data_IF_260137925006
#
_entry.id   IF_260137925006
#
_cell.length_a   1.000
_cell.length_b   1.000
_cell.length_c   1.000
_cell.angle_alpha   90.00
_cell.angle_beta   90.00
_cell.angle_gamma   90.00
#
_symmetry.space_group_name_H-M   'P 1'
#
loop_
_entity.id
_entity.type
_entity.pdbx_description
1 polymer ?
#
# COMPACT_ATOMS: atom_id res chain seq x y z
N UNK A 1 1.62 -16.69 -8.08
CA UNK A 1 2.13 -16.36 -7.28
C UNK A 1 3.09 -15.02 -7.14
N UNK A 2 3.23 -14.48 -8.07
CA UNK A 2 3.60 -13.08 -8.19
C UNK A 2 2.62 -12.47 -7.54
N UNK A 3 1.21 -12.16 -7.69
CA UNK A 3 0.45 -11.22 -6.93
C UNK A 3 0.19 -11.62 -5.59
N UNK A 4 0.68 -12.39 -4.65
CA UNK A 4 0.60 -12.71 -3.35
C UNK A 4 2.05 -12.28 -2.85
N UNK A 5 3.07 -12.17 -3.51
CA UNK A 5 4.10 -11.40 -3.07
C UNK A 5 3.93 -9.53 -3.46
N UNK A 6 3.55 -9.06 -4.55
CA UNK A 6 3.36 -7.82 -4.78
C UNK A 6 1.65 -7.61 -4.98
N UNK A 7 1.10 -6.78 -4.36
CA UNK A 7 0.05 -6.00 -4.55
C UNK A 7 -0.21 -5.03 -5.77
N UNK A 8 -1.38 -4.51 -5.80
CA UNK A 8 -1.81 -3.64 -6.83
C UNK A 8 -2.61 -2.82 -6.20
N UNK A 9 -2.61 -1.58 -7.48
CA UNK A 9 -3.51 0.00 -6.75
C UNK A 9 -5.10 -0.79 -6.04
N UNK A 10 -5.47 -1.61 -7.16
CA UNK A 10 -7.23 -2.24 -6.42
C UNK A 10 -6.88 -3.59 -7.05
N UNK A 11 -8.04 -4.22 -6.47
CA UNK A 11 -7.90 -5.48 -6.75
C UNK A 11 -9.68 -6.18 -7.02
N UNK A 12 -10.31 -6.73 -7.81
CA UNK A 12 -11.24 -7.31 -8.33
C UNK A 12 -12.20 -7.53 -7.06
N UNK A 13 -13.50 -7.20 -6.77
CA UNK A 13 -13.83 -7.79 -5.83
C UNK A 13 -14.41 -9.17 -6.14
N UNK A 14 -13.85 -10.34 -5.12
CA UNK A 14 -14.25 -11.65 -5.39
C UNK A 14 -15.29 -12.08 -5.65
N UNK A 15 -16.49 -11.47 -5.07
CA UNK A 15 -18.00 -11.69 -4.63
C UNK A 15 -18.62 -11.05 -5.62
N UNK A 16 -17.76 -10.09 -6.64
CA UNK A 16 -18.46 -9.18 -7.65
C UNK A 16 -17.68 -8.83 -8.89
N UNK A 17 -16.93 -9.74 -9.74
CA UNK A 17 -15.99 -9.41 -10.79
C UNK A 17 -16.55 -8.17 -11.76
N UNK A 18 -17.76 -7.43 -11.51
CA UNK A 18 -17.63 -6.08 -11.75
C UNK A 18 -16.98 -4.90 -11.06
N UNK A 19 -16.67 -5.29 -9.92
CA UNK A 19 -16.57 -4.08 -8.78
C UNK A 19 -15.02 -4.25 -8.29
N UNK A 20 -14.42 -3.27 -8.41
CA UNK A 20 -12.78 -3.12 -8.21
C UNK A 20 -12.89 -2.69 -6.88
N UNK A 21 -11.93 -2.83 -5.69
CA UNK A 21 -11.70 -2.73 -4.18
C UNK A 21 -10.73 -2.18 -4.31
N UNK A 22 -10.17 -0.97 -3.85
CA UNK A 22 -9.59 0.11 -3.58
C UNK A 22 -8.45 -0.69 -2.51
N UNK A 23 -7.34 -1.06 -2.80
CA UNK A 23 -6.66 -1.91 -2.13
C UNK A 23 -5.44 -1.05 -1.32
N UNK A 24 -4.50 -0.91 -2.58
CA UNK A 24 -3.62 0.19 -1.98
C UNK A 24 -3.48 1.82 -1.68
N UNK A 25 -4.33 2.09 -2.44
CA UNK A 25 -5.45 3.29 -2.24
C UNK A 25 -6.24 3.78 -1.32
N UNK A 26 -6.58 4.74 -0.69
CA UNK A 26 -8.08 5.09 0.01
C UNK A 26 -8.78 6.07 -1.20
N UNK A 27 -8.28 6.25 -2.31
CA UNK A 27 -9.29 6.56 -3.26
C UNK A 27 -8.62 7.03 -4.91
N UNK A 28 -9.39 7.03 -5.85
CA UNK A 28 -9.37 7.87 -7.02
C UNK A 28 -10.37 8.86 -7.14
N UNK A 29 -9.54 9.63 -7.88
CA UNK A 29 -10.88 10.82 -8.41
C UNK A 29 -9.87 11.43 -9.65
N UNK A 30 -11.23 11.10 -10.77
CA UNK A 30 -11.30 11.25 -11.96
C UNK A 30 -11.21 13.03 -11.90
N UNK A 31 -10.08 13.41 -12.84
CA UNK A 31 -9.89 15.32 -12.97
C UNK A 31 -10.10 15.38 -14.69
N UNK A 32 -10.25 16.81 -14.92
CA UNK A 32 -10.62 17.45 -16.00
C UNK A 32 -9.17 17.51 -16.52
N UNK A 33 -8.06 18.51 -17.35
CA UNK A 33 -7.24 19.12 -17.26
C UNK A 33 -7.48 20.01 -16.73
N UNK A 34 -8.78 20.92 -17.20
CA UNK A 34 -9.07 22.53 -16.63
C UNK A 34 -9.02 22.36 -14.75
N UNK A 35 -8.98 21.09 -14.35
CA UNK A 35 -8.70 21.34 -12.59
C UNK A 35 -7.61 20.98 -12.09
N UNK A 36 -6.71 20.83 -12.81
CA UNK A 36 -5.17 20.36 -12.47
C UNK A 36 -4.45 22.07 -12.39
N UNK A 37 -3.77 21.99 -11.10
CA UNK A 37 -2.75 22.77 -11.14
C UNK A 37 -1.57 23.00 -11.70
N UNK A 38 -1.36 22.48 -12.81
CA UNK A 38 0.20 21.76 -13.43
C UNK A 38 -0.80 21.99 -15.13
N UNK A 39 0.96 21.78 -16.22
CA UNK A 39 0.12 21.23 -17.24
C UNK A 39 -0.04 20.25 -17.58
N UNK A 40 -0.49 19.03 -17.63
CA UNK A 40 -0.06 17.66 -18.32
C UNK A 40 0.75 17.47 -19.57
N UNK A 41 1.23 16.10 -19.75
CA UNK A 41 1.63 15.74 -20.98
C UNK A 41 0.57 15.75 -21.94
N UNK A 42 1.61 16.31 -23.48
CA UNK A 42 0.78 16.32 -24.19
C UNK A 42 0.17 15.16 -24.22
N UNK A 43 -0.96 15.52 -25.26
CA UNK A 43 -2.46 14.52 -25.79
C UNK A 43 -3.09 13.76 -24.65
N UNK A 44 -2.99 14.44 -23.21
CA UNK A 44 -3.55 13.84 -22.32
C UNK A 44 -5.00 14.09 -22.52
N UNK A 45 -5.78 13.77 -22.33
CA UNK A 45 -6.98 14.06 -22.33
C UNK A 45 -7.96 14.26 -20.66
N UNK A 46 -7.57 13.16 -19.91
CA UNK A 46 -8.19 13.15 -18.61
C UNK A 46 -6.46 12.84 -17.59
N UNK A 47 -7.22 12.70 -16.07
CA UNK A 47 -6.21 12.45 -15.30
C UNK A 47 -6.81 11.14 -14.16
N UNK A 48 -6.14 10.75 -13.66
CA UNK A 48 -6.78 9.99 -12.53
C UNK A 48 -5.80 9.94 -11.39
N UNK A 49 -6.24 11.17 -10.14
CA UNK A 49 -5.72 11.18 -9.05
C UNK A 49 -5.64 10.19 -8.61
N UNK A 50 -4.64 9.80 -7.91
CA UNK A 50 -4.67 8.48 -6.33
C UNK A 50 -4.11 9.33 -5.21
N UNK A 51 -4.62 8.59 -4.44
CA UNK A 51 -3.88 8.69 -2.98
C UNK A 51 -3.98 7.74 -2.33
N UNK A 52 -2.28 7.33 -2.43
CA UNK A 52 -1.82 5.47 -1.44
C UNK A 52 -2.07 5.46 0.10
N UNK A 53 -2.60 4.63 0.19
CA UNK A 53 -2.59 4.13 2.13
C UNK A 53 -1.30 4.48 2.56
N UNK A 54 -1.68 4.97 3.61
CA UNK A 54 -0.21 5.84 4.53
C UNK A 54 0.46 4.86 5.17
N UNK A 55 -0.21 3.73 5.29
CA UNK A 55 0.34 2.46 5.92
C UNK A 55 0.81 1.17 5.22
N UNK A 56 1.50 1.28 4.29
CA UNK A 56 1.84 0.46 3.39
C UNK A 56 3.22 0.67 3.11
N UNK A 57 4.01 -0.46 3.42
CA UNK A 57 4.93 -1.16 3.23
C UNK A 57 5.62 -2.32 2.65
N UNK A 58 6.88 -2.08 2.12
CA UNK A 58 7.53 -3.39 1.39
C UNK A 58 8.00 -4.07 2.76
N UNK A 59 7.94 -5.73 2.08
CA UNK A 59 8.41 -6.78 3.68
C UNK A 59 9.91 -6.51 3.53
N UNK A 60 10.88 -5.84 3.24
CA UNK A 60 12.24 -5.11 4.41
C UNK A 60 11.69 -4.09 4.92
N UNK A 61 10.64 -3.62 5.28
CA UNK A 61 10.05 -2.27 5.99
C UNK A 61 9.95 -0.33 5.66
N UNK A 62 10.86 -0.82 4.31
CA UNK A 62 10.81 0.60 3.36
C UNK A 62 9.00 1.03 3.01
N UNK A 63 8.75 2.14 3.19
CA UNK A 63 7.20 2.76 3.00
C UNK A 63 7.29 2.55 1.53
N UNK A 64 5.95 2.29 0.99
CA UNK A 64 5.59 2.30 -0.65
C UNK A 64 4.99 3.78 -0.71
N UNK A 65 5.76 4.30 -1.76
CA UNK A 65 5.36 5.40 -1.96
C UNK A 65 5.06 6.09 -3.60
N UNK A 66 4.33 6.96 -3.76
CA UNK A 66 4.20 7.73 -5.44
C UNK A 66 5.05 7.25 -6.15
N UNK A 67 6.34 7.33 -5.87
CA UNK A 67 8.06 6.79 -6.79
C UNK A 67 8.04 5.23 -7.35
N UNK A 68 7.69 4.48 -6.10
CA UNK A 68 7.29 2.82 -6.66
C UNK A 68 6.58 3.03 -7.83
N UNK A 69 5.57 3.45 -7.56
CA UNK A 69 4.12 3.37 -8.95
C UNK A 69 4.77 3.98 -9.76
N UNK A 70 5.37 4.97 -10.15
CA UNK A 70 5.82 5.59 -11.16
C UNK A 70 7.26 5.12 -11.62
N UNK A 71 7.84 3.95 -10.92
CA UNK A 71 8.99 3.46 -11.17
C UNK A 71 8.75 2.11 -12.29
N UNK A 72 7.27 1.47 -11.07
CA UNK A 72 7.00 0.43 -11.64
C UNK A 72 6.17 0.70 -13.15
N UNK A 73 5.23 1.56 -13.29
CA UNK A 73 4.31 1.84 -14.34
C UNK A 73 5.22 1.99 -15.79
N UNK A 74 5.90 3.57 -15.41
CA UNK A 74 7.05 3.65 -16.41
C UNK A 74 8.15 2.81 -16.97
N UNK A 75 8.77 2.04 -16.34
CA UNK A 75 9.72 0.80 -16.38
C UNK A 75 9.07 -0.20 -16.98
N UNK A 76 7.45 -0.36 -17.13
CA UNK A 76 7.05 -1.99 -17.77
C UNK A 76 6.33 -1.33 -18.78
N UNK A 77 5.83 -0.01 -19.03
CA UNK A 77 5.81 0.29 -20.96
C UNK A 77 7.14 0.58 -21.66
N UNK A 78 8.16 1.19 -21.13
CA UNK A 78 9.65 1.47 -21.21
C UNK A 78 9.77 0.35 -22.11
N UNK A 79 9.70 -0.99 -21.20
CA UNK A 79 10.45 -2.15 -21.42
C UNK A 79 9.40 -3.31 -22.35
N UNK A 80 8.41 -3.14 -22.28
CA UNK A 80 7.50 -3.49 -22.96
C UNK A 80 7.07 -5.04 -22.12
N UNK A 81 7.09 -4.89 -21.05
CA UNK A 81 6.70 -6.02 -19.54
C UNK A 81 5.26 -6.44 -20.19
N UNK A 82 5.09 -7.39 -19.90
CA UNK A 82 3.92 -8.22 -19.70
C UNK A 82 2.65 -7.22 -19.52
N UNK A 83 2.84 -6.91 -18.18
CA UNK A 83 1.68 -6.48 -17.38
C UNK A 83 1.37 -5.31 -18.04
N UNK A 84 2.40 -4.63 -18.83
CA UNK A 84 1.87 -3.17 -19.26
C UNK A 84 1.25 -2.92 -20.24
N UNK A 85 1.13 -3.99 -21.11
CA UNK A 85 -0.47 -4.16 -21.89
C UNK A 85 -1.49 -3.52 -21.70
N UNK A 86 -2.08 -3.29 -20.40
CA UNK A 86 -3.44 -2.47 -19.90
C UNK A 86 -2.95 -0.83 -19.78
N UNK A 87 -1.93 -0.83 -19.94
CA UNK A 87 -1.07 0.88 -19.77
C UNK A 87 -0.82 1.36 -20.69
N UNK A 88 -0.74 1.28 -22.14
CA UNK A 88 -0.59 1.74 -23.34
C UNK A 88 -1.34 3.42 -23.98
N UNK A 89 -2.79 3.58 -22.76
CA UNK A 89 -3.23 4.50 -22.60
C UNK A 89 -2.50 5.75 -21.99
N UNK A 90 -1.21 5.47 -21.21
CA UNK A 90 -0.76 6.34 -20.06
C UNK A 90 0.37 7.20 -21.02
N UNK A 91 -0.24 8.70 -20.77
CA UNK A 91 1.01 9.76 -21.34
C UNK A 91 2.11 10.23 -20.20
N UNK A 92 1.68 10.10 -19.04
CA UNK A 92 3.16 10.38 -18.24
C UNK A 92 2.26 10.03 -16.69
N UNK A 93 3.22 10.48 -15.90
CA UNK A 93 3.24 10.47 -14.53
C UNK A 93 3.12 11.67 -13.71
N UNK A 94 2.41 12.44 -12.71
CA UNK A 94 2.51 13.57 -12.10
C UNK A 94 2.77 13.38 -10.60
N UNK A 95 3.82 13.27 -10.08
CA UNK A 95 3.78 12.89 -8.49
C UNK A 95 3.33 14.31 -8.04
N UNK A 96 2.31 14.41 -6.97
CA UNK A 96 2.11 15.19 -6.09
C UNK A 96 2.58 15.70 -4.65
N UNK A 97 2.90 14.46 -4.19
CA UNK A 97 3.25 14.17 -2.87
C UNK A 97 3.71 12.66 -2.52
N UNK A 98 4.44 12.44 -1.87
CA UNK A 98 4.64 11.17 -1.19
C UNK A 98 3.52 9.60 -1.37
N UNK A 99 2.55 10.03 -0.99
CA UNK A 99 1.32 9.23 -1.39
C UNK A 99 0.28 9.55 -2.62
N UNK A 100 0.67 10.79 -3.03
CA UNK A 100 -0.21 11.41 -4.32
C UNK A 100 0.29 11.41 -5.36
N UNK A 101 -0.51 10.90 -6.46
CA UNK A 101 0.06 10.80 -7.96
C UNK A 101 -1.34 11.04 -8.77
N UNK A 102 -1.05 11.73 -9.89
CA UNK A 102 -1.63 11.93 -11.18
C UNK A 102 -1.60 10.79 -11.99
N UNK A 103 -2.31 9.80 -12.70
CA UNK A 103 -2.36 9.07 -14.10
C UNK A 103 -2.54 10.14 -15.16
N UNK A 104 -1.36 10.75 -16.09
CA UNK A 104 -2.02 10.66 -17.68
C UNK A 104 -2.91 9.90 -18.39
N UNK A 105 -3.70 10.05 -18.92
CA UNK A 105 -4.39 9.28 -20.12
C UNK A 105 -4.68 9.57 -21.26
N UNK A 106 -4.72 9.84 -22.30
CA UNK A 106 -4.67 9.55 -23.89
C UNK A 106 -6.54 9.28 -23.88
N UNK A 107 -7.46 8.99 -23.24
CA UNK A 107 -8.35 8.72 -23.26
C UNK A 107 -9.29 7.25 -22.06
N UNK A 108 -10.81 7.90 -22.12
CA UNK A 108 -11.20 7.38 -21.12
C UNK A 108 -12.39 6.12 -21.09
N UNK A 109 -12.28 5.05 -20.90
CA UNK A 109 -13.22 4.58 -21.51
C UNK A 109 -13.69 3.31 -20.01
N UNK A 110 -14.40 2.65 -19.93
CA UNK A 110 -15.33 2.31 -19.04
C UNK A 110 -14.71 0.77 -18.17
N UNK A 111 -13.31 0.67 -18.56
CA UNK A 111 -12.29 -0.27 -18.07
C UNK A 111 -11.11 0.59 -17.51
N UNK A 112 -11.14 1.81 -17.79
CA UNK A 112 -9.89 2.09 -17.61
C UNK A 112 -9.18 2.06 -16.31
N UNK A 113 -10.30 2.66 -15.28
CA UNK A 113 -9.31 2.46 -13.39
C UNK A 113 -9.23 0.91 -13.55
N UNK A 114 -9.87 -0.16 -13.89
CA UNK A 114 -9.29 -1.92 -14.08
C UNK A 114 -7.67 -1.82 -15.06
N UNK A 115 -7.73 -1.15 -15.72
CA UNK A 115 -6.71 -1.20 -16.40
C UNK A 115 -5.21 -0.24 -15.78
N UNK A 116 -5.82 0.52 -15.19
CA UNK A 116 -4.78 1.07 -14.29
C UNK A 116 -4.39 1.05 -12.87
N UNK A 117 -4.99 0.06 -12.83
CA UNK A 117 -4.76 -0.53 -11.13
C UNK A 117 -4.55 -1.46 -11.21
N UNK A 118 -4.67 -2.65 -12.35
CA UNK A 118 -4.22 -3.78 -11.90
C UNK A 118 -2.60 -4.41 -12.00
N UNK A 119 -1.97 -3.52 -12.82
CA UNK A 119 -0.14 -3.95 -12.45
C UNK A 119 0.07 -3.91 -11.18
N UNK A 120 1.27 -5.07 -10.35
CA UNK A 120 1.43 -5.27 -9.23
C UNK A 120 2.56 -4.21 -9.19
N UNK A 121 2.26 -3.31 -7.39
CA UNK A 121 3.71 -2.36 -7.72
C UNK A 121 5.13 -3.16 -7.01
N UNK A 122 6.16 -2.75 -7.63
CA UNK A 122 7.80 -3.71 -7.84
C UNK A 122 8.22 -2.34 -6.98
N UNK A 123 9.11 -3.06 -5.92
CA UNK A 123 10.03 -1.83 -5.18
C UNK A 123 11.14 -0.85 -5.79
N UNK A 124 11.28 -0.11 -6.16
CA UNK A 124 11.91 1.14 -7.66
C UNK A 124 13.29 0.44 -6.77
N UNK A 125 13.69 0.21 -5.34
CA UNK A 125 14.80 0.31 -4.56
C UNK A 125 15.74 -0.97 -5.10
N UNK A 126 15.24 -1.74 -5.04
CA UNK A 126 15.46 -3.23 -6.24
C UNK A 126 15.31 -3.32 -7.35
N UNK A 127 14.85 -2.92 -8.40
CA UNK A 127 14.92 -3.00 -9.58
C UNK A 127 14.99 -1.62 -10.49
N UNK A 128 15.54 -0.73 -10.42
CA UNK A 128 16.24 0.92 -10.96
C UNK A 128 17.40 0.43 -11.01
N UNK A 129 18.06 0.51 -12.52
CA UNK A 129 19.38 0.83 -12.99
C UNK A 129 20.38 1.73 -12.22
N UNK A 130 19.86 2.64 -11.51
CA UNK A 130 20.58 3.57 -10.99
C UNK A 130 21.32 3.14 -9.33
N UNK A 131 21.08 1.57 -9.26
CA UNK A 131 21.08 1.64 -7.81
C UNK A 131 20.80 1.79 -6.91
N UNK A 132 20.32 0.84 -5.49
CA UNK A 132 19.73 1.17 -4.38
C UNK A 132 20.05 2.36 -3.61
N UNK A 133 21.32 2.78 -3.54
CA UNK A 133 21.63 4.24 -3.02
C UNK A 133 21.55 4.93 -3.20
N UNK A 134 21.13 5.31 -4.88
CA UNK A 134 20.72 6.29 -5.64
C UNK A 134 19.18 6.53 -5.52
N UNK A 135 18.53 4.97 -5.31
CA UNK A 135 16.98 5.18 -5.15
C UNK A 135 16.59 5.78 -3.79
N UNK A 136 17.41 5.35 -2.49
CA UNK A 136 17.34 5.86 -1.21
C UNK A 136 17.83 7.62 -0.86
N UNK A 137 18.68 8.04 -1.70
CA UNK A 137 19.01 9.33 -1.76
C UNK A 137 18.15 10.09 -2.31
N UNK A 138 17.40 9.68 -3.35
CA UNK A 138 16.36 10.57 -3.76
C UNK A 138 15.08 10.44 -3.23
N UNK A 139 14.85 9.18 -2.59
CA UNK A 139 13.31 8.90 -1.63
C UNK A 139 13.80 9.93 -0.51
N UNK A 140 14.73 9.73 0.22
CA UNK A 140 15.45 10.63 1.82
C UNK A 140 15.16 12.16 1.11
N UNK A 141 15.77 12.79 0.02
CA UNK A 141 15.46 14.10 -0.44
C UNK A 141 14.40 14.25 -0.57
N UNK A 142 13.24 13.48 -1.12
CA UNK A 142 11.96 13.93 -1.63
C UNK A 142 10.79 13.75 -0.34
N UNK A 143 10.88 13.27 0.60
CA UNK A 143 10.04 12.63 1.81
C UNK A 143 10.52 13.83 2.93
N UNK A 144 11.07 14.93 3.06
CA UNK A 144 11.62 15.82 3.37
C UNK A 144 10.78 16.78 3.76
N UNK A 145 10.33 17.14 4.85
CA UNK A 145 9.33 18.47 5.19
C UNK A 145 9.94 19.87 4.31
N UNK A 146 9.20 20.21 3.42
CA UNK A 146 9.39 21.47 2.70
C UNK A 146 10.31 20.55 1.43
N UNK A 147 10.53 19.42 0.90
CA UNK A 147 10.88 19.11 -0.31
C UNK A 147 10.58 19.88 -1.71
N UNK A 148 11.31 21.01 -2.03
CA UNK A 148 10.79 20.77 -3.89
C UNK A 148 10.44 19.79 -4.82
N UNK A 149 10.48 18.17 -4.30
CA UNK A 149 10.17 17.76 -5.61
C UNK A 149 8.63 17.07 -6.10
N UNK A 150 8.13 18.28 -5.62
CA UNK A 150 6.79 18.30 -6.07
C UNK A 150 6.02 19.42 -6.20
N UNK A 151 5.18 19.77 -7.61
CA UNK A 151 5.00 18.54 -8.51
C UNK A 151 6.45 18.23 -9.25
N UNK A 152 6.13 16.96 -9.64
CA UNK A 152 7.12 16.45 -10.66
C UNK A 152 6.48 15.34 -11.41
N UNK A 153 6.89 15.78 -12.75
CA UNK A 153 6.07 15.28 -13.94
C UNK A 153 6.94 14.19 -14.84
N UNK A 154 6.85 13.01 -14.87
CA UNK A 154 7.82 11.92 -15.76
C UNK A 154 6.80 11.48 -17.16
N UNK A 155 7.58 11.70 -18.11
CA UNK A 155 6.73 10.84 -19.52
C UNK A 155 8.23 10.12 -20.22
N UNK A 156 7.55 9.51 -20.50
CA UNK A 156 8.46 8.73 -21.57
C UNK A 156 9.02 9.09 -22.64
N UNK A 157 10.09 9.38 -22.78
CA UNK A 157 10.98 10.10 -24.21
C UNK A 157 10.52 9.58 -25.41
N UNK A 158 10.45 10.00 -26.39
CA UNK A 158 10.41 9.65 -27.80
C UNK A 158 11.78 8.54 -27.57
N UNK A 159 11.15 7.35 -28.13
CA UNK A 159 11.80 6.43 -28.74
C UNK A 159 12.89 7.22 -29.57
N UNK A 160 14.85 7.14 -29.29
CA UNK A 160 15.51 7.55 -30.26
C UNK A 160 15.54 6.49 -31.18
N UNK A 161 15.41 6.89 -32.72
CA UNK A 161 15.33 6.06 -33.82
C UNK A 161 16.48 4.75 -33.49
N UNK A 162 17.63 4.58 -32.60
CA UNK A 162 17.82 3.79 -32.31
C UNK A 162 18.34 3.56 -30.97
N UNK A 163 17.08 3.50 -30.20
CA UNK A 163 17.09 3.36 -28.21
C UNK A 163 16.20 2.61 -28.02
N UNK A 164 16.57 2.09 -26.54
CA UNK A 164 15.24 1.82 -25.67
C UNK A 164 14.56 2.78 -25.12
N UNK A 165 13.39 2.72 -24.60
CA UNK A 165 12.17 4.48 -24.13
C UNK A 165 12.84 4.52 -23.06
N UNK A 166 13.15 5.46 -22.39
CA UNK A 166 13.29 6.00 -21.29
C UNK A 166 12.75 6.74 -20.38
N UNK A 167 12.44 6.42 -19.13
CA UNK A 167 11.62 8.20 -18.55
C UNK A 167 12.61 9.19 -18.37
N UNK A 168 12.03 10.17 -18.85
CA UNK A 168 12.20 11.35 -18.61
C UNK A 168 11.23 12.38 -17.72
N UNK A 169 12.12 13.24 -17.66
CA UNK A 169 11.43 14.49 -16.43
C UNK A 169 10.50 15.27 -17.47
N UNK A 170 9.49 15.60 -17.86
CA UNK A 170 8.71 17.00 -18.26
C UNK A 170 9.20 18.19 -18.36
N UNK A 171 9.91 18.76 -19.30
CA UNK A 171 10.76 20.57 -19.08
C UNK A 171 9.84 21.19 -18.36
N UNK A 172 8.83 21.13 -18.21
CA UNK A 172 7.36 22.16 -17.86
C UNK A 172 7.65 22.13 -16.38
N UNK A 173 8.27 21.08 -16.04
CA UNK A 173 8.13 20.99 -14.18
C UNK A 173 10.10 20.40 -14.02
N UNK A 174 9.80 21.02 -12.83
CA UNK A 174 11.62 20.55 -12.06
C UNK A 174 11.17 19.46 -11.68
N UNK A 175 12.12 18.19 -11.76
CA UNK A 175 12.18 17.05 -10.93
C UNK A 175 13.71 17.12 -10.44
N UNK A 176 13.20 16.83 -9.26
CA UNK A 176 14.24 16.58 -7.91
C UNK A 176 15.03 14.99 -7.66
N UNK A 177 14.14 14.53 -8.10
CA UNK A 177 13.76 13.33 -7.99
C UNK A 177 14.60 12.82 -9.25
N UNK A 178 15.40 12.47 -9.69
CA UNK A 178 16.27 12.12 -11.29
C UNK A 178 15.21 10.91 -11.98
N UNK A 179 15.02 11.38 -13.16
CA UNK A 179 14.16 10.15 -14.02
C UNK A 179 15.20 9.32 -14.22
N UNK A 180 16.00 9.23 -14.26
CA UNK A 180 17.09 7.66 -13.88
C UNK A 180 16.73 6.78 -13.18
N UNK A 181 16.43 7.00 -12.30
CA UNK A 181 15.76 6.28 -10.91
C UNK A 181 14.65 5.18 -11.22
N UNK A 182 13.96 5.93 -12.43
CA UNK A 182 12.97 5.73 -12.34
C UNK A 182 12.95 4.15 -14.20
N UNK A 183 14.33 4.11 -14.24
CA UNK A 183 14.01 3.69 -15.50
C UNK A 183 14.41 1.86 -14.68
N UNK A 184 14.52 1.09 -15.07
CA UNK A 184 14.59 -0.43 -15.02
C UNK A 184 16.31 -0.74 -15.30
N UNK A 185 16.94 -1.70 -14.17
CA UNK A 185 18.08 -2.10 -14.42
C UNK A 185 18.15 -3.02 -15.96
N UNK A 186 18.83 -2.65 -16.80
CA UNK A 186 18.67 -4.06 -17.98
C UNK A 186 19.14 -5.00 -17.41
N UNK A 187 19.98 -5.66 -16.91
CA UNK A 187 20.38 -6.46 -16.37
C UNK A 187 19.34 -7.82 -15.58
N UNK A 188 18.31 -6.70 -15.50
CA UNK A 188 17.19 -7.47 -14.65
C UNK A 188 15.91 -7.66 -15.24
N UNK A 189 15.78 -7.63 -16.70
CA UNK A 189 14.82 -7.95 -17.26
C UNK A 189 15.15 -9.14 -18.52
N UNK A 190 16.98 -9.35 -18.28
CA UNK A 190 17.13 -11.02 -19.52
C UNK A 190 15.94 -11.22 -18.83
N UNK A 191 16.09 -12.43 -19.85
CA UNK A 191 15.35 -13.90 -19.46
C UNK A 191 15.86 -14.68 -18.43
N UNK A 192 17.18 -14.64 -17.87
CA UNK A 192 17.80 -15.56 -17.46
C UNK A 192 17.82 -15.04 -15.89
N UNK A 193 17.16 -13.86 -15.58
CA UNK A 193 17.22 -13.29 -14.82
C UNK A 193 16.39 -13.91 -13.58
N UNK A 194 16.87 -14.79 -12.40
CA UNK A 194 16.29 -14.95 -11.59
C UNK A 194 16.30 -13.96 -10.28
N UNK A 195 15.09 -13.47 -9.99
CA UNK A 195 14.90 -12.52 -8.63
C UNK A 195 15.05 -13.35 -7.41
N UNK A 196 14.63 -14.75 -7.44
CA UNK A 196 14.69 -15.28 -5.94
C UNK A 196 16.36 -15.64 -5.92
N UNK A 197 16.99 -15.87 -6.78
CA UNK A 197 18.71 -15.88 -6.68
C UNK A 197 19.45 -15.01 -6.40
N UNK A 198 18.85 -13.47 -6.88
CA UNK A 198 18.79 -12.66 -6.46
C UNK A 198 18.64 -11.66 -4.92
N UNK A 199 17.97 -12.36 -4.60
CA UNK A 199 17.34 -12.41 -3.32
C UNK A 199 16.59 -10.74 -3.34
N UNK A 200 15.79 -10.84 -4.13
CA UNK A 200 15.07 -9.13 -4.87
C UNK A 200 13.95 -9.56 -4.54
N UNK A 201 13.29 -10.76 -3.85
CA UNK A 201 11.40 -11.27 -4.13
C UNK A 201 11.04 -10.51 -3.12
N UNK A 202 10.87 -9.22 -2.90
CA UNK A 202 10.96 -8.30 -1.79
C UNK A 202 9.23 -7.55 -2.49
N UNK A 203 8.23 -7.81 -1.52
CA UNK A 203 7.12 -6.91 -2.04
C UNK A 203 6.25 -6.73 -1.11
N UNK A 204 4.99 -5.95 -1.29
CA UNK A 204 4.21 -5.49 0.01
C UNK A 204 2.81 -6.66 0.05
N UNK A 205 2.76 -7.65 -0.36
CA UNK A 205 1.72 -8.51 -0.36
C UNK A 205 1.64 -9.47 0.82
N UNK A 206 0.50 -10.63 0.68
CA UNK A 206 0.57 -10.89 1.90
C UNK A 206 1.62 -12.47 2.80
N UNK A 207 2.38 -12.73 1.42
CA UNK A 207 2.91 -13.62 1.43
C UNK A 207 4.55 -13.09 1.27
N UNK A 208 5.84 -13.92 1.73
CA UNK A 208 7.27 -13.67 1.69
C UNK A 208 7.78 -14.31 1.50
N UNK A 209 9.15 -14.37 0.62
CA UNK A 209 10.67 -14.87 0.62
C UNK A 209 10.75 -15.28 1.72
N UNK A 210 10.88 -16.42 2.39
CA UNK A 210 11.88 -16.53 3.72
C UNK A 210 11.64 -15.79 4.44
N UNK A 211 12.64 -15.08 5.32
CA UNK A 211 13.12 -13.95 5.64
C UNK A 211 13.56 -12.90 4.90
N UNK A 212 12.47 -11.63 5.22
CA UNK A 212 12.88 -10.47 4.75
C UNK A 212 13.53 -9.32 4.99
N UNK A 213 14.22 -8.59 4.76
CA UNK A 213 15.07 -7.39 5.42
C UNK A 213 15.70 -6.57 4.48
N UNK A 214 15.84 -5.31 5.23
CA UNK A 214 16.32 -4.21 3.82
C UNK A 214 17.38 -4.29 3.30
N UNK A 215 18.76 -5.87 3.48
CA UNK A 215 19.58 -6.20 2.34
C UNK A 215 18.70 -7.41 1.14
N UNK A 216 17.09 -7.53 1.55
CA UNK A 216 16.49 -8.54 0.63
C UNK A 216 15.77 -9.25 0.75
N UNK A 217 15.27 -10.40 0.03
CA UNK A 217 14.74 -11.74 0.29
C UNK A 217 15.59 -12.49 0.93
N UNK A 218 15.27 -13.53 1.81
CA UNK A 218 15.59 -15.12 1.96
C UNK A 218 15.19 -15.90 0.84
N UNK A 219 15.39 -17.35 1.48
CA UNK A 219 15.10 -18.23 0.79
C UNK A 219 13.73 -18.67 1.23
N UNK A 220 13.28 -19.59 -0.67
CA UNK A 220 11.64 -19.54 -0.56
C UNK A 220 11.55 -21.39 -0.95
N UNK A 221 12.45 -21.93 -0.87
CA UNK A 221 12.04 -23.32 -0.60
C UNK A 221 12.34 -24.17 0.40
N UNK A 222 11.37 -25.66 0.12
CA UNK A 222 11.39 -26.37 1.50
C UNK A 222 12.88 -27.07 2.08
N UNK A 223 13.89 -27.06 1.57
CA UNK A 223 15.13 -26.98 1.68
C UNK A 223 15.94 -25.91 2.26
N UNK A 224 15.66 -24.94 2.02
CA UNK A 224 16.73 -23.56 2.27
C UNK A 224 17.26 -23.31 1.25
N UNK A 225 17.15 -23.75 0.38
CA UNK A 225 18.15 -23.18 -1.26
C UNK A 225 16.89 -22.33 -2.11
N UNK A 226 18.02 -21.45 -2.94
CA UNK A 226 17.06 -20.49 -3.82
C UNK A 226 16.10 -21.34 -4.83
N UNK A 227 16.70 -22.97 -5.11
CA UNK A 227 15.83 -23.31 -5.72
C UNK A 227 15.38 -25.15 -5.05
N UNK A 228 14.15 -25.07 -5.55
CA UNK A 228 14.11 -26.39 -4.78
C UNK A 228 14.56 -27.58 -5.48
N UNK A 229 15.40 -28.94 -4.61
CA UNK A 229 15.67 -30.22 -5.93
C UNK A 229 14.32 -30.63 -6.39
N UNK A 230 14.37 -31.51 -7.05
CA UNK A 230 13.45 -32.53 -7.72
C UNK A 230 12.44 -33.01 -6.77
N UNK A 231 11.66 -32.64 -6.69
CA UNK A 231 10.43 -33.38 -5.32
C UNK A 231 10.21 -32.24 -4.36
N UNK A 232 11.49 -31.36 -4.04
CA UNK A 232 10.98 -30.09 -3.55
C UNK A 232 9.58 -28.90 -3.79
N UNK A 233 9.63 -27.77 -2.97
CA UNK A 233 8.48 -27.13 -3.17
C UNK A 233 9.07 -25.82 -2.85
N UNK A 234 8.26 -24.56 -3.33
CA UNK A 234 8.37 -23.29 -2.78
C UNK A 234 7.41 -23.16 -1.75
N UNK A 235 7.91 -22.57 -0.62
CA UNK A 235 7.44 -22.35 0.44
C UNK A 235 7.18 -20.65 1.06
N UNK A 236 6.82 -20.53 0.74
CA UNK A 236 6.31 -18.62 1.49
C UNK A 236 5.60 -18.99 2.79
N UNK A 237 6.30 -17.64 3.49
CA UNK A 237 5.49 -17.68 4.96
C UNK A 237 5.03 -16.57 4.86
N UNK A 238 4.23 -16.29 5.66
CA UNK A 238 2.95 -14.98 6.03
C UNK A 238 4.29 -13.77 6.25
N UNK A 239 4.10 -12.71 5.85
CA UNK A 239 4.40 -11.62 5.85
C UNK A 239 3.72 -11.00 7.28
N UNK A 240 5.10 -10.86 8.62
CA UNK A 240 4.68 -10.57 10.05
C UNK A 240 4.33 -12.04 10.72
N UNK A 241 4.65 -13.40 10.17
CA UNK A 241 4.40 -14.42 10.94
C UNK A 241 5.28 -14.32 12.00
N UNK A 242 4.59 -14.78 13.42
CA UNK A 242 5.17 -14.90 14.70
C UNK A 242 5.29 -13.57 15.48
N UNK A 243 5.41 -12.40 14.57
CA UNK A 243 4.37 -11.54 15.24
C UNK A 243 3.48 -11.53 15.62
N UNK A 244 3.25 -10.80 16.66
CA UNK A 244 2.06 -10.28 17.41
C UNK A 244 1.03 -9.75 16.49
N UNK A 245 -0.13 -9.91 16.32
CA UNK A 245 -1.41 -9.24 15.38
C UNK A 245 -1.16 -7.59 15.89
N UNK A 246 -1.18 -6.92 15.31
CA UNK A 246 -0.87 -5.27 15.29
C UNK A 246 0.19 -4.53 15.64
N UNK A 247 1.16 -5.82 15.89
CA UNK A 247 2.38 -5.35 16.81
C UNK A 247 3.48 -4.35 15.67
N UNK A 248 3.13 -4.13 15.01
CA UNK A 248 4.07 -3.50 13.69
C UNK A 248 2.92 -2.71 12.50
N UNK A 249 3.55 -1.41 12.37
CA UNK A 249 2.94 -1.05 11.16
C UNK A 249 4.28 -1.59 9.47
N UNK A 250 5.38 -1.57 9.78
CA UNK A 250 5.73 -2.06 8.83
C UNK A 250 6.19 -3.38 8.84
N UNK A 251 6.29 -4.27 9.73
CA UNK A 251 6.37 -5.47 9.30
C UNK A 251 5.29 -6.52 9.61
N UNK A 252 3.99 -6.75 9.46
CA UNK A 252 2.68 -6.97 9.10
C UNK A 252 1.82 -6.76 7.90
N UNK A 253 1.38 -7.82 6.81
CA UNK A 253 0.91 -7.18 5.85
C UNK A 253 -0.26 -6.29 6.29
N UNK A 254 -0.60 -4.93 5.73
CA UNK A 254 -1.29 -3.93 5.67
C UNK A 254 -2.71 -4.43 5.56
N UNK A 255 -3.00 -5.37 5.53
CA UNK A 255 -4.52 -6.05 4.96
C UNK A 255 -4.57 -7.22 5.80
N UNK A 256 -3.85 -7.34 6.80
CA UNK A 256 -3.82 -8.53 7.85
C UNK A 256 -5.24 -8.58 8.84
N UNK A 257 -5.54 -10.02 9.27
CA UNK A 257 -6.49 -9.66 10.38
C UNK A 257 -6.50 -8.70 11.37
N UNK A 258 -4.90 -8.56 11.92
CA UNK A 258 -4.44 -7.67 12.85
C UNK A 258 -5.20 -6.40 12.84
N UNK A 259 -4.65 -5.75 11.32
CA UNK A 259 -4.77 -4.80 11.15
C UNK A 259 -6.12 -4.76 10.45
N UNK A 260 -7.07 -5.25 10.22
CA UNK A 260 -8.61 -5.34 10.39
C UNK A 260 -9.24 -5.21 12.03
N UNK A 261 -8.43 -5.78 12.56
CA UNK A 261 -9.10 -5.56 13.96
C UNK A 261 -8.81 -4.21 14.49
N UNK A 262 -7.74 -3.90 14.19
CA UNK A 262 -7.23 -2.32 14.22
C UNK A 262 -7.84 -1.16 13.69
N UNK A 263 -8.57 -1.71 12.76
CA UNK A 263 -9.26 -0.45 12.19
C UNK A 263 -10.46 -0.66 12.85
N UNK A 264 -10.99 -1.54 12.84
CA UNK A 264 -12.55 -2.11 13.52
C UNK A 264 -12.51 -0.89 14.75
N UNK A 265 -11.49 -1.17 15.19
CA UNK A 265 -11.35 -0.46 17.17
C UNK A 265 -11.05 1.06 17.09
N UNK A 266 -10.66 1.36 15.64
CA UNK A 266 -10.35 2.62 15.57
C UNK A 266 -11.64 3.51 14.96
N UNK A 267 -13.12 2.57 15.55
CA UNK A 267 -14.32 3.12 14.63
C UNK A 267 -14.65 4.06 13.70
N UNK A 268 -14.21 3.03 12.54
CA UNK A 268 -13.88 3.49 10.81
C UNK A 268 -15.67 3.96 10.39
N UNK A 269 -15.38 5.26 10.14
CA UNK A 269 -16.52 5.85 9.26
C UNK A 269 -16.21 6.27 8.07
N UNK A 270 -16.57 7.79 7.62
CA UNK A 270 -15.90 8.92 6.73
C UNK A 270 -15.06 9.76 6.74
N UNK A 271 -14.49 10.24 6.34
CA UNK A 271 -13.31 11.26 6.44
C UNK A 271 -13.35 12.13 7.19
N UNK A 272 -14.89 12.55 7.66
CA UNK A 272 -14.96 13.51 8.65
C UNK A 272 -15.80 13.05 9.97
N UNK A 273 -16.18 11.84 9.87
CA UNK A 273 -16.14 11.25 11.21
C UNK A 273 -14.31 10.46 11.72
N UNK A 274 -14.11 9.96 10.87
CA UNK A 274 -13.07 9.55 11.30
C UNK A 274 -11.72 10.93 12.07
N UNK A 275 -11.83 12.46 11.36
CA UNK A 275 -11.26 13.02 11.58
C UNK A 275 -11.41 13.88 12.76
N UNK A 276 -12.78 13.35 13.33
CA UNK A 276 -13.61 13.94 14.88
C UNK A 276 -12.97 12.91 16.06
N UNK A 277 -12.70 11.46 15.56
CA UNK A 277 -12.68 10.32 16.41
C UNK A 277 -11.08 10.17 16.75
N UNK A 278 -10.61 10.79 15.51
CA UNK A 278 -9.03 11.24 15.66
C UNK A 278 -8.91 12.57 16.83
N UNK A 279 -9.39 13.65 16.65
CA UNK A 279 -9.04 14.71 17.51
C UNK A 279 -9.81 14.60 19.16
N UNK A 280 -10.92 13.47 18.96
CA UNK A 280 -11.13 12.71 20.27
C UNK A 280 -10.06 12.15 21.38
N UNK A 281 -9.26 11.17 20.11
CA UNK A 281 -8.50 10.29 20.99
C UNK A 281 -7.28 11.42 21.06
N UNK A 282 -7.28 12.50 20.33
CA UNK A 282 -5.54 13.21 20.82
C UNK A 282 -5.92 14.05 22.15
N UNK A 283 -7.33 14.14 22.92
CA UNK A 283 -7.80 15.15 23.78
C UNK A 283 -7.62 14.11 24.61
N UNK A 284 -7.24 12.75 24.56
CA UNK A 284 -7.28 11.84 25.61
C UNK A 284 -5.89 11.39 25.74
N UNK A 285 -5.07 12.29 24.91
CA UNK A 285 -3.67 11.74 25.72
C UNK A 285 -3.19 11.89 26.63
N UNK A 286 -2.82 10.90 27.31
CA UNK A 286 -2.31 11.06 28.69
C UNK A 286 -3.61 11.45 29.97
N UNK A 287 -4.81 11.12 29.26
CA UNK A 287 -5.82 11.17 30.26
C UNK A 287 -5.90 10.47 31.06
N UNK A 288 -6.42 10.36 32.52
CA UNK A 288 -6.33 9.37 33.66
C UNK A 288 -7.40 8.02 33.14
N UNK A 289 -7.08 6.99 33.36
CA UNK A 289 -7.92 5.58 32.83
C UNK A 289 -9.46 6.54 33.67
N UNK A 290 -10.38 5.95 32.70
CA UNK A 290 -11.89 6.40 33.19
C UNK A 290 -12.87 4.92 32.31
N UNK A 291 -13.80 4.04 33.21
CA UNK A 291 -15.02 3.87 32.88
C UNK A 291 -15.86 4.09 31.72
N UNK A 292 -15.90 5.65 31.25
CA UNK A 292 -16.98 6.12 30.87
C UNK A 292 -16.55 7.56 30.06
N UNK A 293 -17.06 7.74 29.08
CA UNK A 293 -17.11 8.98 28.44
C UNK A 293 -16.44 8.44 26.77
N UNK A 294 -15.74 9.85 26.55
CA UNK A 294 -15.04 9.75 25.20
C UNK A 294 -13.93 8.96 25.39
N UNK A 295 -13.40 9.25 26.24
CA UNK A 295 -11.90 8.24 26.16
C UNK A 295 -11.64 6.64 26.67
N UNK A 296 -12.92 6.41 27.43
CA UNK A 296 -13.05 5.04 27.93
C UNK A 296 -12.69 3.90 26.69
N UNK A 297 -13.30 3.80 25.72
CA UNK A 297 -13.26 3.37 24.17
C UNK A 297 -11.81 3.21 23.85
N UNK A 298 -10.80 4.07 23.78
CA UNK A 298 -9.41 4.35 23.79
C UNK A 298 -8.63 3.77 24.86
N UNK A 299 -8.83 4.22 26.16
CA UNK A 299 -8.50 3.11 27.12
C UNK A 299 -8.65 1.80 26.84
N UNK A 300 -9.12 1.07 26.11
CA UNK A 300 -9.62 -0.21 26.41
C UNK A 300 -9.42 -1.19 25.37
N UNK A 301 -9.24 -1.95 25.22
CA UNK A 301 -8.79 -2.80 23.58
C UNK A 301 -7.55 -2.49 23.32
N UNK A 302 -7.48 -2.44 21.67
CA UNK A 302 -5.67 -2.94 21.33
C UNK A 302 -4.34 -1.61 21.94
N UNK A 303 -3.61 -2.19 22.79
CA UNK A 303 -2.86 -2.48 23.63
C UNK A 303 -2.95 -2.45 25.03
N UNK A 304 -3.97 -2.42 25.51
CA UNK A 304 -4.58 -2.60 26.99
C UNK A 304 -4.95 -4.32 27.20
N UNK A 305 -3.87 -4.88 27.16
CA UNK A 305 -3.39 -6.49 27.62
C UNK A 305 -4.41 -7.06 28.64
N UNK A 306 -5.65 -7.10 29.73
CA UNK A 306 -6.06 -7.97 30.26
C UNK A 306 -6.98 -6.31 31.33
N UNK A 307 -6.97 -4.53 30.75
CA UNK A 307 -6.95 -3.53 31.14
C UNK A 307 -7.16 -2.43 30.91
N UNK A 308 -7.90 -1.61 31.08
CA UNK A 308 -7.64 -0.41 30.88
C UNK A 308 -7.01 0.37 30.84
N UNK A 309 -5.67 1.20 29.87
CA UNK A 309 -4.45 1.72 30.12
C UNK A 309 -4.94 3.22 29.44
N UNK A 310 -3.51 4.16 29.98
CA UNK A 310 -4.14 5.84 29.47
C UNK A 310 -3.56 5.36 27.83
N UNK A 311 -4.21 6.73 27.47
CA UNK A 311 -4.08 6.70 25.81
C UNK A 311 -2.58 7.38 25.92
N UNK A 312 -1.78 6.73 24.67
CA UNK A 312 -0.68 6.84 24.63
C UNK A 312 -0.48 6.94 23.29
N UNK A 313 0.83 7.00 22.49
CA UNK A 313 1.01 7.32 21.03
C UNK A 313 0.69 6.12 20.25
N UNK A 314 0.59 5.01 20.93
CA UNK A 314 0.12 3.70 20.48
C UNK A 314 -1.20 3.93 19.87
N UNK A 315 -2.34 4.16 20.56
CA UNK A 315 -3.90 4.63 20.00
C UNK A 315 -3.64 5.65 19.08
N UNK A 316 -3.07 6.54 19.51
CA UNK A 316 -3.21 7.37 18.81
C UNK A 316 -2.72 7.30 17.05
N UNK A 317 -1.58 6.76 17.49
CA UNK A 317 -1.50 6.58 15.85
C UNK A 317 -1.80 5.20 14.95
N UNK A 318 -2.21 4.31 15.95
CA UNK A 318 -3.76 3.32 15.03
C UNK A 318 -4.87 4.07 14.52
N UNK A 319 -5.46 5.30 15.24
CA UNK A 319 -6.41 5.80 14.78
C UNK A 319 -6.20 6.32 13.65
N UNK A 320 -4.84 7.57 14.11
CA UNK A 320 -4.43 8.28 12.75
C UNK A 320 -4.26 7.69 11.23
N UNK A 321 -3.61 6.26 11.65
CA UNK A 321 -3.22 5.40 11.02
C UNK A 321 -4.97 5.05 9.26
N UNK A 322 -5.63 5.28 9.99
CA UNK A 322 -7.03 4.44 9.48
C UNK A 322 -7.86 5.34 9.37
N UNK A 323 -7.27 6.88 9.12
CA UNK A 323 -8.59 8.15 8.88
C UNK A 323 -8.81 8.02 7.48
N UNK A 324 -9.43 8.51 6.93
CA UNK A 324 -10.51 7.98 5.67
C UNK A 324 -10.24 6.55 4.82
N UNK A 325 -9.59 6.04 5.40
CA UNK A 325 -9.47 4.35 5.27
C UNK A 325 -11.18 3.90 5.23
N UNK A 326 -11.74 3.38 4.06
CA UNK A 326 -13.03 2.44 3.91
C UNK A 326 -12.13 1.34 3.20
N UNK A 327 -12.08 0.48 4.53
CA UNK A 327 -11.54 -1.04 3.74
C UNK A 327 -12.44 -2.14 3.18
N UNK A 328 -13.11 -1.52 2.11
CA UNK A 328 -14.00 -2.63 1.33
C UNK A 328 -13.97 -1.14 0.37
N UNK A 329 -13.94 0.10 0.54
CA UNK A 329 -13.76 0.98 -0.66
C UNK A 329 -13.93 0.39 -1.85
N UNK A 330 -15.08 0.06 -3.42
CA UNK A 330 -16.11 1.66 -2.64
C UNK A 330 -17.04 1.48 -2.48
N UNK A 331 -17.13 -0.11 -1.55
CA UNK A 331 -17.99 -0.45 -0.79
C UNK A 331 -18.42 0.22 0.26
N UNK A 332 -19.56 1.27 0.64
CA UNK A 332 -19.92 1.67 1.65
C UNK A 332 -20.71 0.49 2.27
N UNK A 333 -20.16 -0.09 3.46
CA UNK A 333 -20.63 -1.09 4.55
C UNK A 333 -21.67 -0.32 5.28
N UNK A 334 -21.57 0.74 5.47
CA UNK A 334 -22.76 1.63 6.24
C UNK A 334 -23.81 1.65 5.73
N UNK A 335 -23.91 1.79 4.46
CA UNK A 335 -25.04 1.85 3.81
C UNK A 335 -25.59 0.79 3.15
N UNK A 336 -24.42 -0.21 2.98
CA UNK A 336 -25.01 -1.15 1.66
C UNK A 336 -23.91 -2.71 1.82
N UNK A 337 -23.89 -2.84 3.20
CA UNK A 337 -22.79 -4.03 3.48
C UNK A 337 -22.91 -5.22 2.47
N UNK A 338 -21.96 -5.89 2.27
CA UNK A 338 -22.12 -6.94 1.09
C UNK A 338 -22.69 -8.53 2.01
N UNK A 339 -23.56 -8.75 1.18
CA UNK A 339 -24.39 -10.11 1.67
C UNK A 339 -23.14 -11.15 1.61
N UNK A 340 -23.50 -12.11 2.90
CA UNK A 340 -23.05 -13.26 3.06
C UNK A 340 -21.80 -13.02 3.52
N UNK A 341 -21.37 -11.76 4.12
CA UNK A 341 -20.19 -11.71 5.23
C UNK A 341 -20.53 -12.12 6.25
N UNK A 342 -19.47 -12.68 7.30
CA UNK A 342 -19.86 -12.37 8.60
C UNK A 342 -19.79 -11.48 9.36
N UNK A 343 -21.03 -11.65 10.67
CA UNK A 343 -21.30 -10.62 11.29
C UNK A 343 -20.03 -9.22 12.01
N UNK A 344 -20.82 -8.20 11.85
CA UNK A 344 -19.57 -6.76 12.77
C UNK A 344 -19.05 -7.68 13.77
N UNK A 345 -17.79 -7.73 14.36
CA UNK A 345 -17.34 -8.48 15.09
C UNK A 345 -16.89 -9.81 14.78
N UNK A 346 -16.59 -10.48 13.66
CA UNK A 346 -16.14 -11.73 13.49
C UNK A 346 -15.15 -12.11 14.49
N UNK A 347 -14.94 -13.26 14.62
CA UNK A 347 -13.56 -13.92 15.11
C UNK A 347 -12.02 -14.36 13.92
N UNK A 348 -11.27 -13.85 14.21
CA UNK A 348 -10.33 -13.43 13.22
C UNK A 348 -9.45 -14.74 14.05
N UNK A 349 -8.76 -15.32 12.70
CA UNK A 349 -7.71 -16.09 12.39
C UNK A 349 -6.06 -15.48 12.10
N UNK A 350 -5.23 -15.56 12.84
CA UNK A 350 -3.60 -14.83 12.63
C UNK A 350 -2.93 -16.22 12.63
N UNK A 351 -2.88 -16.77 11.74
CA UNK A 351 -2.08 -18.00 11.73
C UNK A 351 -2.42 -19.06 13.03
N UNK A 352 -1.26 -18.99 13.90
CA UNK A 352 -1.75 -20.20 15.10
C UNK A 352 -2.66 -19.15 16.18
N UNK A 353 -3.16 -17.79 16.05
CA UNK A 353 -3.37 -17.13 16.70
C UNK A 353 -4.51 -16.85 16.26
N UNK A 354 -5.73 -16.47 17.64
CA UNK A 354 -6.98 -16.04 17.50
C UNK A 354 -7.78 -15.15 17.79
N UNK A 355 -7.72 -13.96 16.96
CA UNK A 355 -8.31 -12.64 17.97
C UNK A 355 -9.95 -12.76 18.21
N UNK A 356 -10.65 -12.99 19.06
CA UNK A 356 -11.71 -12.92 19.71
C UNK A 356 -12.00 -11.55 20.24
N UNK A 357 -13.39 -11.01 19.10
CA UNK A 357 -14.22 -9.88 19.81
C UNK A 357 -14.28 -10.11 21.26
N UNK A 358 -14.79 -8.66 21.97
CA UNK A 358 -14.14 -8.48 23.37
C UNK A 358 -15.54 -9.36 24.23
N UNK A 359 -16.57 -9.62 23.26
CA UNK A 359 -18.00 -10.11 23.32
C UNK A 359 -17.77 -11.82 23.27
N UNK A 360 -16.77 -12.60 22.67
CA UNK A 360 -16.46 -13.93 22.81
C UNK A 360 -15.36 -13.92 23.54
N UNK A 361 -14.13 -12.92 24.06
CA UNK A 361 -13.15 -13.32 24.87
C UNK A 361 -13.69 -13.39 26.49
N UNK A 362 -14.61 -12.96 26.68
CA UNK A 362 -15.31 -12.42 27.92
C UNK A 362 -14.47 -11.51 28.81
N UNK A 363 -14.77 -9.92 27.93
CA UNK A 363 -14.22 -9.35 28.58
C UNK A 363 -15.10 -7.98 29.45
N UNK A 364 -14.47 -7.16 30.12
CA UNK A 364 -15.47 -6.96 31.20
C UNK A 364 -16.37 -5.60 30.56
N UNK A 365 -15.37 -5.18 29.46
CA UNK A 365 -16.52 -4.47 28.37
C UNK A 365 -17.36 -5.13 27.36
N UNK A 366 -17.91 -5.38 26.58
CA UNK A 366 -18.71 -6.40 25.25
C UNK A 366 -17.89 -5.47 24.02
N UNK A 367 -17.28 -6.11 22.89
CA UNK A 367 -17.59 -5.52 21.63
C UNK A 367 -18.69 -4.41 21.44
N UNK A 368 -18.85 -3.12 20.97
CA UNK A 368 -17.51 -2.87 20.45
C UNK A 368 -16.48 -2.05 21.01
N UNK A 369 -17.15 -1.61 22.39
CA UNK A 369 -16.24 -0.83 23.64
C UNK A 369 -15.05 -1.41 23.77
N UNK A 370 -14.99 -3.17 24.19
CA UNK A 370 -13.91 -3.92 24.35
C UNK A 370 -12.72 -4.49 23.38
N UNK A 371 -13.04 -3.66 21.73
CA UNK A 371 -11.46 -4.21 20.68
C UNK A 371 -12.16 -5.68 21.14
N UNK A 372 -10.98 -6.09 20.47
CA UNK A 372 -10.05 -7.72 20.18
C UNK A 372 -9.31 -7.70 21.20
N UNK A 373 -9.46 -9.28 21.90
CA UNK A 373 -8.48 -9.65 22.40
C UNK A 373 -7.75 -8.69 23.79
N UNK A 374 -8.91 -8.28 24.64
CA UNK A 374 -8.60 -8.32 26.21
C UNK A 374 -8.08 -9.20 27.07
#
# INVERSE_FOLDING_TARGET
>A
MIRNIYDSLAVKNPMSSGQLVDWMILGVQQLSNSSLTYFPPASTQQTFRFTLRNDMFFQDGRKVTSFDVAFTYLSMMADGAYQSATLSNITGFTILAPSQFDVNVKNVGPFSLLFLTSPTILPGHYWNGAGSAAWDSGISSCTMQDSSCYPAQYTLGPIPATGAPSVLCNSTLSCAFPAANLNVDPNKIIPTFDPLAAGILVGSGPWQCGTVTVSGSGNCSSSGAVNPPVGGSYTLSRFGKGLSPASSVSGVYFRSNGNLALWIWSEPGDIGHDFLTFSVVAACFGAPVTSSGACAHFQQGIGANGGPIPVGLSQVSIVNRFVGLNWAAPLNWASSPPVGIIPLAPVLYENTITLNPASVAGCTNPYPTGGYDC
#
